data_IF_283429844816
#
_entry.id   IF_283429844816
#
_cell.length_a   1.000
_cell.length_b   1.000
_cell.length_c   1.000
_cell.angle_alpha   90.00
_cell.angle_beta   90.00
_cell.angle_gamma   90.00
#
_symmetry.space_group_name_H-M   'P 1'
#
loop_
_entity.id
_entity.type
_entity.pdbx_description
1 polymer ?
#
# COMPACT_ATOMS: atom_id res chain seq x y z
N UNK A 1 -6.97 17.99 21.94
CA UNK A 1 -7.45 16.80 20.98
C UNK A 1 -8.04 17.33 19.76
N UNK A 2 -6.97 16.67 18.67
CA UNK A 2 -7.32 17.16 17.32
C UNK A 2 -8.35 16.50 16.97
N UNK A 3 -9.68 16.79 16.39
CA UNK A 3 -10.63 16.17 15.86
C UNK A 3 -10.24 16.02 14.52
N UNK A 4 -9.80 15.02 14.02
CA UNK A 4 -9.82 15.02 12.30
C UNK A 4 -11.16 14.38 12.01
N UNK A 5 -11.73 15.26 11.33
CA UNK A 5 -12.61 14.79 10.35
C UNK A 5 -12.66 14.10 9.40
N UNK A 6 -13.97 12.91 9.79
CA UNK A 6 -13.94 11.64 9.23
C UNK A 6 -14.22 12.14 7.55
N UNK A 7 -14.94 12.97 7.85
CA UNK A 7 -15.52 13.44 5.65
C UNK A 7 -14.94 13.66 5.31
N UNK A 8 -13.63 14.99 5.87
CA UNK A 8 -12.31 15.32 5.23
C UNK A 8 -11.46 14.52 4.24
N UNK A 9 -10.99 13.00 4.72
CA UNK A 9 -10.60 11.46 4.64
C UNK A 9 -11.29 11.05 3.49
N UNK A 10 -12.90 11.34 3.74
CA UNK A 10 -13.62 10.80 2.39
C UNK A 10 -13.59 11.62 0.78
N UNK A 11 -13.75 12.87 1.13
CA UNK A 11 -13.66 14.07 0.22
C UNK A 11 -12.35 13.73 -0.44
N UNK A 12 -10.92 13.34 1.00
CA UNK A 12 -9.52 13.74 -0.30
C UNK A 12 -9.88 12.09 -1.07
N UNK A 13 -10.05 10.78 -0.57
CA UNK A 13 -9.94 9.89 -1.16
C UNK A 13 -11.10 10.02 -3.02
N UNK A 14 -12.22 10.30 -2.72
CA UNK A 14 -12.65 11.12 -3.81
C UNK A 14 -11.93 12.57 -5.12
N UNK A 15 -11.03 12.58 -4.88
CA UNK A 15 -10.13 13.89 -5.25
C UNK A 15 -9.69 13.36 -7.21
N UNK A 16 -9.48 14.06 -7.56
CA UNK A 16 -9.35 13.49 -9.00
C UNK A 16 -7.64 13.67 -8.57
N UNK A 17 -7.07 14.13 -7.65
CA UNK A 17 -5.27 13.96 -7.34
C UNK A 17 -4.96 13.14 -6.86
N UNK A 18 -5.68 12.25 -6.31
CA UNK A 18 -6.19 10.81 -5.55
C UNK A 18 -6.22 9.85 -6.83
N UNK A 19 -7.22 9.85 -7.64
CA UNK A 19 -7.94 8.96 -8.55
C UNK A 19 -6.29 9.24 -9.56
N UNK A 20 -5.68 10.31 -9.76
CA UNK A 20 -4.91 10.18 -10.80
C UNK A 20 -2.92 9.78 -10.19
N UNK A 21 -3.15 8.95 -8.41
CA UNK A 21 -2.07 8.73 -8.25
C UNK A 21 -1.78 7.08 -8.11
N UNK A 22 -0.90 7.30 -9.25
CA UNK A 22 -0.75 5.33 -9.57
C UNK A 22 -0.28 5.01 -8.28
N UNK A 23 0.74 5.48 -7.39
CA UNK A 23 1.13 4.99 -5.79
C UNK A 23 0.08 4.69 -5.36
N UNK A 24 -1.44 4.18 -5.73
CA UNK A 24 -2.24 4.17 -4.51
C UNK A 24 -2.35 2.56 -4.52
N UNK A 25 -2.27 2.05 -3.66
CA UNK A 25 -1.94 0.48 -3.65
C UNK A 25 -3.63 0.19 -3.90
N UNK A 26 -4.06 0.96 -3.51
CA UNK A 26 -5.88 0.30 -3.79
C UNK A 26 -6.70 0.40 -4.94
N UNK A 27 -5.93 0.59 -6.28
CA UNK A 27 -5.84 0.39 -7.72
C UNK A 27 -4.90 -0.78 -8.18
N UNK A 28 -4.04 -1.52 -7.18
CA UNK A 28 -3.36 -2.30 -7.54
C UNK A 28 -3.85 -3.91 -7.63
N UNK A 29 -3.83 -4.73 -8.24
CA UNK A 29 -4.32 -5.81 -8.48
C UNK A 29 -3.63 -6.77 -7.53
N UNK A 30 -4.79 -7.50 -6.57
CA UNK A 30 -4.31 -8.33 -5.39
C UNK A 30 -4.31 -9.64 -6.09
N UNK A 31 -3.23 -10.44 -5.82
CA UNK A 31 -3.72 -11.89 -6.37
C UNK A 31 -3.36 -12.78 -4.70
N UNK A 32 -4.41 -12.79 -4.36
CA UNK A 32 -4.05 -14.11 -3.28
C UNK A 32 -3.56 -15.16 -3.11
N UNK A 33 -3.48 -16.30 -4.73
CA UNK A 33 -2.75 -17.22 -4.74
C UNK A 33 -1.59 -17.12 -4.69
N UNK A 34 -0.79 -16.53 -4.91
CA UNK A 34 1.00 -16.12 -4.60
C UNK A 34 1.15 -15.12 -3.83
N UNK A 35 0.45 -14.47 -2.71
CA UNK A 35 0.46 -13.16 -2.27
C UNK A 35 1.04 -12.16 -2.48
N UNK A 36 0.74 -11.62 -4.30
CA UNK A 36 1.70 -10.12 -4.49
C UNK A 36 0.34 -9.46 -4.72
N UNK A 37 0.92 -8.35 -5.44
CA UNK A 37 0.19 -6.75 -5.67
C UNK A 37 0.77 -6.60 -7.10
N UNK A 38 0.41 -6.35 -8.09
CA UNK A 38 0.81 -5.72 -9.71
C UNK A 38 0.21 -4.70 -9.46
N UNK A 39 1.35 -3.36 -9.63
CA UNK A 39 0.76 -2.20 -9.95
C UNK A 39 -0.03 -1.89 -11.20
N UNK A 40 0.10 -0.49 -11.20
CA UNK A 40 -0.72 -0.05 -12.78
C UNK A 40 0.38 -0.49 -14.16
N UNK A 41 1.41 -0.20 -13.71
CA UNK A 41 2.81 -0.37 -14.80
C UNK A 41 2.50 -2.13 -14.78
N UNK A 42 2.25 -2.95 -13.90
CA UNK A 42 2.96 -4.30 -14.08
C UNK A 42 3.63 -4.65 -13.44
N UNK A 43 4.20 -3.75 -12.26
CA UNK A 43 5.39 -3.83 -11.01
C UNK A 43 5.17 -5.11 -10.50
N UNK A 44 5.72 -6.17 -9.84
CA UNK A 44 5.11 -7.26 -9.40
C UNK A 44 5.60 -7.32 -7.65
N UNK A 45 4.76 -6.69 -6.69
CA UNK A 45 5.67 -6.71 -5.61
C UNK A 45 5.20 -8.09 -4.40
N UNK A 46 5.74 -8.60 -4.61
CA UNK A 46 5.55 -9.89 -4.01
C UNK A 46 6.33 -9.47 -2.12
N UNK A 47 5.58 -10.70 -1.36
CA UNK A 47 5.43 -10.63 -0.12
C UNK A 47 7.04 -10.93 0.26
N UNK A 48 7.79 -9.94 1.20
CA UNK A 48 9.06 -9.81 1.73
C UNK A 48 9.10 -10.47 3.07
N UNK A 49 8.60 -9.62 4.20
CA UNK A 49 8.99 -10.24 5.34
C UNK A 49 7.37 -9.10 6.30
N UNK A 50 7.06 -10.40 7.37
CA UNK A 50 6.81 -9.42 8.55
C UNK A 50 7.23 -8.76 9.37
N UNK A 51 6.97 -7.09 9.54
CA UNK A 51 7.02 -6.26 10.49
C UNK A 51 6.06 -6.03 11.83
N UNK A 52 7.07 -5.90 12.60
CA UNK A 52 6.41 -5.45 13.69
C UNK A 52 6.47 -4.30 14.22
N UNK A 53 5.73 -3.32 14.57
CA UNK A 53 5.88 -1.74 15.15
C UNK A 53 4.40 -1.56 16.14
N UNK A 54 5.94 -1.28 17.15
CA UNK A 54 5.65 -1.08 18.58
C UNK A 54 5.05 0.67 18.57
N UNK A 55 3.82 1.50 18.79
CA UNK A 55 3.76 2.55 18.73
C UNK A 55 3.56 2.95 20.33
N UNK A 56 3.47 4.05 20.76
CA UNK A 56 4.03 4.94 21.85
C UNK A 56 2.85 4.49 22.87
N UNK A 57 2.11 3.56 22.95
CA UNK A 57 0.60 3.42 23.31
C UNK A 57 1.07 1.55 24.29
N UNK A 58 2.13 1.07 23.38
CA UNK A 58 2.55 -0.51 23.85
C UNK A 58 1.68 -1.45 23.21
N UNK A 59 0.91 -0.61 21.99
CA UNK A 59 0.53 -1.89 21.14
C UNK A 59 1.43 -2.36 20.12
N UNK A 60 1.46 -3.71 20.32
CA UNK A 60 2.35 -4.06 18.49
C UNK A 60 1.21 -4.17 17.51
N UNK A 61 1.94 -3.62 16.22
CA UNK A 61 0.99 -3.88 14.33
C UNK A 61 1.87 -4.59 14.20
N UNK A 62 1.06 -5.91 13.75
CA UNK A 62 2.07 -6.81 12.85
C UNK A 62 1.28 -6.43 11.64
N UNK A 63 2.97 -6.67 10.53
CA UNK A 63 2.32 -5.64 9.06
C UNK A 63 2.88 -7.04 8.16
N UNK A 64 2.52 -7.07 6.73
CA UNK A 64 3.36 -7.33 5.78
C UNK A 64 4.03 -6.74 5.13
N UNK A 65 4.91 -6.62 4.91
CA UNK A 65 6.25 -6.06 4.36
C UNK A 65 5.93 -6.25 2.39
N UNK A 66 5.56 -5.61 1.52
CA UNK A 66 6.10 -6.55 -0.33
C UNK A 66 7.13 -5.49 -0.62
N UNK A 67 7.98 -6.21 -1.29
CA UNK A 67 8.63 -5.38 -2.29
C UNK A 67 8.54 -5.50 -3.41
N UNK A 68 8.85 -4.46 -4.59
CA UNK A 68 8.91 -4.43 -5.77
C UNK A 68 10.11 -5.77 -6.06
N UNK A 69 9.92 -6.44 -7.37
CA UNK A 69 11.04 -7.29 -7.56
C UNK A 69 11.77 -6.91 -9.00
N UNK A 70 12.76 -6.91 -8.60
CA UNK A 70 13.82 -6.48 -9.51
C UNK A 70 12.95 -6.44 -10.83
N UNK A 71 13.31 -5.42 -11.58
CA UNK A 71 13.47 -5.79 -13.28
C UNK A 71 14.72 -5.98 -13.33
N UNK A 72 14.91 -7.25 -13.84
CA UNK A 72 16.01 -7.78 -14.09
C UNK A 72 16.12 -6.75 -15.82
N UNK A 73 16.70 -5.41 -16.15
CA UNK A 73 16.43 -4.94 -17.17
C UNK A 73 17.93 -5.23 -18.31
N UNK A 74 17.45 -6.74 -18.56
CA UNK A 74 18.21 -7.13 -18.93
C UNK A 74 17.57 -6.99 -20.59
N UNK A 75 17.18 -6.20 -21.56
CA UNK A 75 17.36 -5.41 -22.40
C UNK A 75 17.75 -4.58 -23.33
#
# INVERSE_FOLDING_TARGET
>A
MKIVNKESRMLKENSRKWESDNRKVMKWAYHSKDDYFLDLQGVRFSFYVYRKHKDKYGFVHEFKEHKANKYDSDF
#
